data_IF_272318937008
#
_entry.id   IF_272318937008
#
_cell.length_a   1.000
_cell.length_b   1.000
_cell.length_c   1.000
_cell.angle_alpha   90.00
_cell.angle_beta   90.00
_cell.angle_gamma   90.00
#
_symmetry.space_group_name_H-M   'P 1'
#
loop_
_entity.id
_entity.type
_entity.pdbx_description
1 polymer ?
#
# COMPACT_ATOMS: atom_id res chain seq x y z
N UNK A 1 -5.90 10.74 16.10
CA UNK A 1 -4.70 10.94 15.70
C UNK A 1 -5.16 12.55 14.75
N UNK A 2 -4.71 13.85 14.27
CA UNK A 2 -5.02 14.59 13.25
C UNK A 2 -4.36 14.63 11.91
N UNK A 3 -4.79 14.53 11.18
CA UNK A 3 -4.30 14.42 9.62
C UNK A 3 -4.18 15.84 9.03
N UNK A 4 -3.55 15.78 8.41
CA UNK A 4 -2.79 16.58 7.23
C UNK A 4 -4.03 16.96 6.19
N UNK A 5 -3.78 18.10 5.40
CA UNK A 5 -4.79 17.82 4.47
C UNK A 5 -4.97 17.17 3.47
N UNK A 6 -3.78 17.02 2.64
CA UNK A 6 -3.51 15.96 2.29
C UNK A 6 -3.74 14.28 2.35
N UNK A 7 -3.61 14.42 3.84
CA UNK A 7 -3.54 12.71 4.11
C UNK A 7 -5.58 12.83 4.23
N UNK A 8 -6.06 13.91 4.95
CA UNK A 8 -7.41 13.30 4.29
C UNK A 8 -8.17 13.19 3.20
N UNK A 9 -7.71 14.45 1.90
CA UNK A 9 -7.76 13.97 0.80
C UNK A 9 -7.25 12.56 0.25
N UNK A 10 -6.37 11.91 0.68
CA UNK A 10 -5.79 10.34 0.21
C UNK A 10 -7.19 9.21 1.12
N UNK A 11 -7.40 9.82 2.58
CA UNK A 11 -8.40 8.77 3.18
C UNK A 11 -9.69 9.01 2.73
N UNK A 12 -10.40 10.27 2.14
CA UNK A 12 -11.37 10.63 1.71
C UNK A 12 -11.92 9.81 0.04
N UNK A 13 -10.90 9.89 -0.44
CA UNK A 13 -10.23 9.55 -1.99
C UNK A 13 -10.42 7.79 -1.82
N UNK A 14 -10.14 6.90 -0.89
CA UNK A 14 -9.90 5.49 -0.75
C UNK A 14 -11.10 4.84 0.22
N UNK A 15 -11.75 6.05 1.20
CA UNK A 15 -12.87 5.51 1.62
C UNK A 15 -14.04 5.75 0.80
N UNK A 16 -13.81 6.56 -0.50
CA UNK A 16 -15.11 6.49 -0.98
C UNK A 16 -14.54 5.74 -2.71
N UNK A 17 -13.41 4.20 -2.63
CA UNK A 17 -13.63 3.18 -3.26
C UNK A 17 -12.59 3.52 -4.62
N UNK A 18 -12.00 4.60 -4.64
CA UNK A 18 -11.35 5.32 -5.98
C UNK A 18 -9.77 5.32 -4.98
N UNK A 19 -8.48 4.67 -6.36
CA UNK A 19 -7.43 4.40 -6.21
C UNK A 19 -6.84 5.92 -6.55
N UNK A 20 -5.28 6.45 -5.52
CA UNK A 20 -4.49 7.26 -5.54
C UNK A 20 -3.30 7.36 -6.74
N UNK A 21 -2.84 8.16 -7.04
CA UNK A 21 -1.62 8.60 -7.10
C UNK A 21 -1.12 9.74 -6.55
N UNK A 22 -0.15 9.43 -4.96
CA UNK A 22 0.02 10.24 -4.16
C UNK A 22 1.42 11.47 -4.66
N UNK A 23 1.87 11.91 -4.83
CA UNK A 23 2.90 12.73 -4.81
C UNK A 23 2.93 13.63 -3.85
N UNK A 24 3.85 13.29 -2.40
CA UNK A 24 4.60 14.22 -1.65
C UNK A 24 6.41 13.85 -1.30
N UNK A 25 6.66 15.02 -0.66
CA UNK A 25 7.92 14.80 -0.53
C UNK A 25 8.69 13.87 0.56
N UNK A 26 10.10 13.62 0.85
CA UNK A 26 10.22 12.78 1.78
C UNK A 26 10.05 13.37 3.23
N UNK A 27 9.31 12.83 4.10
CA UNK A 27 9.31 13.06 5.18
C UNK A 27 7.74 13.64 5.26
N UNK A 28 6.98 14.19 4.75
CA UNK A 28 5.88 14.43 4.49
C UNK A 28 4.53 14.03 5.29
N UNK A 29 5.23 12.46 5.90
CA UNK A 29 4.19 11.23 6.44
C UNK A 29 3.56 10.86 5.74
N UNK A 30 3.81 9.98 3.96
CA UNK A 30 3.32 9.43 3.43
C UNK A 30 2.94 8.28 4.01
N UNK A 31 3.36 7.84 4.56
CA UNK A 31 3.62 6.36 5.09
C UNK A 31 1.85 6.27 6.03
N UNK A 32 1.93 7.26 6.66
CA UNK A 32 0.66 7.61 7.29
C UNK A 32 -0.50 7.56 6.83
N UNK A 33 -0.52 8.75 5.79
CA UNK A 33 -2.06 8.67 4.52
C UNK A 33 -1.77 7.57 3.79
N UNK A 34 -0.89 6.57 3.75
CA UNK A 34 -1.22 5.68 3.00
C UNK A 34 -2.22 3.94 4.05
N UNK A 35 -1.54 4.04 5.22
CA UNK A 35 -1.97 2.74 6.06
C UNK A 35 -3.02 3.31 6.84
N UNK A 36 -3.26 4.56 7.16
CA UNK A 36 -4.35 5.69 7.51
C UNK A 36 -5.94 5.01 7.79
N UNK A 37 -6.37 4.75 6.23
CA UNK A 37 -7.40 4.32 5.63
C UNK A 37 -7.97 2.48 5.93
N UNK A 38 -6.61 2.01 6.11
CA UNK A 38 -6.64 0.74 6.28
C UNK A 38 -6.65 0.35 7.87
N UNK A 39 -6.00 1.34 8.56
CA UNK A 39 -6.01 1.15 10.22
C UNK A 39 -7.35 1.88 10.76
N UNK A 40 -7.82 2.14 10.03
CA UNK A 40 -9.46 2.93 10.53
C UNK A 40 -10.52 1.71 9.93
N UNK A 41 -10.24 1.21 9.01
CA UNK A 41 -11.31 -0.10 8.74
C UNK A 41 -10.88 -1.05 9.44
N UNK A 42 -9.92 -1.68 10.14
CA UNK A 42 -9.42 -2.22 10.93
C UNK A 42 -9.93 -2.07 12.22
N UNK A 43 -10.01 -0.83 12.70
CA UNK A 43 -10.28 -0.45 13.96
C UNK A 43 -12.08 -0.26 14.26
N UNK A 44 -12.75 -0.44 12.85
CA UNK A 44 -14.07 -0.28 12.85
C UNK A 44 -14.81 -1.42 12.40
N UNK A 45 -14.17 -2.58 11.97
CA UNK A 45 -14.25 -3.82 11.78
C UNK A 45 -14.82 -4.55 12.88
N UNK A 46 -14.48 -3.79 14.08
CA UNK A 46 -15.57 -5.10 15.50
C UNK A 46 -16.25 -3.81 15.65
N UNK A 47 -16.95 -2.94 14.98
CA UNK A 47 -18.42 -2.24 15.20
C UNK A 47 -19.66 -3.20 14.83
N UNK A 48 -20.82 -2.94 15.44
CA UNK A 48 -21.63 -3.90 15.25
C UNK A 48 -21.91 -3.77 13.57
N UNK A 49 -22.38 -2.50 12.99
CA UNK A 49 -22.32 -2.40 11.61
C UNK A 49 -21.00 -1.32 10.72
N UNK A 50 -19.89 -2.42 10.85
CA UNK A 50 -18.72 -1.52 9.64
C UNK A 50 -19.28 -0.36 8.40
N UNK A 51 -18.93 0.43 8.55
CA UNK A 51 -18.89 1.11 7.30
C UNK A 51 -17.81 0.82 6.45
N UNK A 52 -18.67 0.72 5.56
CA UNK A 52 -17.77 0.36 4.18
C UNK A 52 -17.24 -0.70 3.75
N UNK A 53 -16.65 -1.18 3.09
CA UNK A 53 -16.56 -2.43 2.02
C UNK A 53 -15.07 -2.49 2.16
N UNK A 54 -14.42 -1.38 2.72
CA UNK A 54 -12.50 -1.12 2.29
C UNK A 54 -11.97 -2.70 3.03
N UNK A 55 -10.44 -3.05 2.04
CA UNK A 55 -10.03 -4.24 2.50
C UNK A 55 -9.42 -4.36 4.26
N UNK A 56 -9.68 -5.69 4.52
CA UNK A 56 -9.27 -5.86 5.82
C UNK A 56 -7.78 -6.18 6.20
N UNK A 57 -7.10 -6.43 4.98
CA UNK A 57 -5.74 -6.98 4.20
C UNK A 57 -4.98 -5.90 3.43
N UNK A 58 -3.70 -5.18 4.07
CA UNK A 58 -3.06 -4.55 3.19
C UNK A 58 -1.65 -4.98 3.01
N UNK A 59 -1.41 -5.25 1.93
CA UNK A 59 0.25 -5.44 1.20
C UNK A 59 0.84 -4.38 1.23
N UNK A 60 2.11 -3.47 1.54
CA UNK A 60 2.54 -2.36 1.13
C UNK A 60 4.25 -2.87 0.85
N UNK A 61 4.30 -2.70 -0.25
CA UNK A 61 5.12 -2.86 -1.25
C UNK A 61 6.21 -1.79 -1.83
N UNK A 62 7.56 -2.15 -1.23
CA UNK A 62 8.11 -1.37 -1.18
C UNK A 62 9.62 -1.68 -2.21
N UNK A 63 10.69 -0.56 -3.02
CA UNK A 63 11.69 -1.34 -3.75
C UNK A 63 12.50 -2.13 -2.87
N UNK A 64 12.90 -1.82 -2.06
CA UNK A 64 14.21 -2.28 -1.11
C UNK A 64 13.77 -2.97 0.18
N UNK A 65 14.39 -4.18 0.05
CA UNK A 65 13.99 -4.96 1.53
C UNK A 65 14.17 -4.01 2.73
N UNK A 66 15.79 -3.80 1.96
CA UNK A 66 16.02 -2.57 3.73
C UNK A 66 14.56 -1.64 4.23
N UNK A 67 13.78 -1.07 3.41
CA UNK A 67 12.84 -0.62 3.50
C UNK A 67 11.73 -1.17 4.24
N UNK A 68 10.89 -2.46 3.60
CA UNK A 68 10.42 -3.27 3.72
C UNK A 68 11.27 -3.98 5.75
N UNK A 69 12.01 -3.99 6.00
CA UNK A 69 12.98 -4.82 6.95
C UNK A 69 12.39 -3.07 8.28
N UNK A 70 12.85 -2.14 7.84
CA UNK A 70 12.54 -0.37 8.78
C UNK A 70 10.90 -0.65 8.68
N UNK A 71 9.89 -0.57 8.01
CA UNK A 71 8.43 -0.87 8.08
C UNK A 71 8.27 -1.48 9.14
N UNK A 72 8.11 -3.21 8.67
CA UNK A 72 8.26 -3.67 9.98
C UNK A 72 8.48 -4.05 11.31
N UNK A 73 9.71 -3.42 11.24
CA UNK A 73 10.30 -3.04 12.70
C UNK A 73 9.39 -1.96 13.75
N UNK A 74 9.53 -1.03 12.78
CA UNK A 74 8.29 0.21 13.46
C UNK A 74 6.87 -0.21 13.57
N UNK A 75 6.43 -0.80 12.90
CA UNK A 75 5.10 -1.01 12.83
C UNK A 75 4.75 -2.59 13.71
N UNK A 76 5.19 -3.28 13.65
CA UNK A 76 5.66 -4.52 14.73
C UNK A 76 5.88 -4.10 16.36
N UNK A 77 6.58 -3.40 16.52
CA UNK A 77 6.72 -2.32 17.63
C UNK A 77 5.24 -1.47 18.22
N UNK A 78 4.83 -0.77 16.74
CA UNK A 78 4.02 0.20 17.01
C UNK A 78 2.65 -0.39 17.57
N UNK A 79 2.26 -2.08 16.58
CA UNK A 79 1.10 -2.75 17.14
C UNK A 79 0.80 -2.88 18.11
N UNK A 80 1.29 -2.96 19.23
CA UNK A 80 1.49 -3.59 20.67
C UNK A 80 0.76 -1.98 21.61
N UNK A 81 1.09 -0.83 20.98
CA UNK A 81 0.56 0.58 21.15
C UNK A 81 -0.85 1.20 20.46
N UNK A 82 -1.24 0.07 19.29
CA UNK A 82 -2.42 0.98 18.86
C UNK A 82 -3.95 1.05 19.74
N UNK A 83 -3.54 -0.17 20.46
CA UNK A 83 -4.97 0.11 21.43
C UNK A 83 -5.63 -0.68 20.60
N UNK A 84 -5.99 -1.06 19.83
CA UNK A 84 -7.12 -2.20 18.76
C UNK A 84 -7.78 -3.29 20.37
N UNK A 85 -9.71 -3.39 20.25
CA UNK A 85 -9.72 -4.22 20.31
C UNK A 85 -9.52 -5.60 20.09
N UNK A 86 -8.72 -6.05 18.57
CA UNK A 86 -8.67 -6.91 17.91
C UNK A 86 -6.82 -6.91 18.03
N UNK A 87 -6.35 -7.70 17.64
CA UNK A 87 -4.31 -7.71 17.78
C UNK A 87 -4.94 -7.47 16.07
N UNK A 88 -3.75 -6.54 15.59
CA UNK A 88 -3.30 -6.73 14.48
C UNK A 88 -2.31 -7.44 13.65
N UNK A 89 -2.30 -8.41 12.87
CA UNK A 89 -1.08 -9.52 12.76
C UNK A 89 -0.21 -9.09 11.41
N UNK A 90 1.18 -8.29 11.88
CA UNK A 90 1.87 -7.38 11.30
C UNK A 90 3.13 -8.18 10.63
N UNK A 91 3.28 -8.33 9.48
CA UNK A 91 4.24 -9.80 8.77
C UNK A 91 4.56 -8.91 7.69
N UNK A 92 6.14 -9.97 7.65
CA UNK A 92 7.08 -9.18 6.49
C UNK A 92 7.35 -10.78 5.74
N UNK A 93 7.34 -10.36 4.56
CA UNK A 93 7.21 -11.15 3.08
C UNK A 93 8.51 -10.53 2.30
N UNK A 94 10.01 -10.96 2.30
CA UNK A 94 10.68 -10.86 1.48
C UNK A 94 11.51 -11.89 0.66
N UNK A 95 12.37 -11.98 0.10
CA UNK A 95 13.12 -12.98 -0.42
C UNK A 95 14.35 -13.80 0.96
N UNK A 96 14.35 -12.84 1.63
CA UNK A 96 15.71 -13.17 2.66
C UNK A 96 15.04 -13.33 3.71
N UNK A 97 13.37 -12.96 4.20
CA UNK A 97 12.62 -12.86 5.24
C UNK A 97 11.07 -13.64 4.89
N UNK A 98 10.85 -15.03 4.18
CA UNK A 98 9.81 -15.35 3.92
C UNK A 98 8.99 -15.72 4.64
N UNK A 99 8.85 -15.20 6.18
CA UNK A 99 7.99 -15.63 7.69
C UNK A 99 6.20 -15.11 7.24
N UNK A 100 6.37 -14.67 6.16
CA UNK A 100 4.28 -14.87 5.79
C UNK A 100 4.21 -15.57 4.19
N UNK A 101 4.62 -16.92 3.92
CA UNK A 101 4.44 -17.78 2.68
C UNK A 101 3.14 -17.65 2.09
N UNK A 102 2.49 -17.52 2.75
CA UNK A 102 0.67 -17.39 2.34
C UNK A 102 0.07 -15.78 2.27
N UNK A 103 0.57 -15.06 2.88
CA UNK A 103 0.42 -13.49 2.97
C UNK A 103 -0.93 -14.05 4.02
N UNK A 104 -0.76 -14.23 5.00
CA UNK A 104 -1.79 -14.47 6.11
C UNK A 104 -1.95 -13.61 6.95
N UNK A 105 -1.21 -12.61 7.21
CA UNK A 105 -1.00 -11.43 7.75
C UNK A 105 -2.28 -10.07 7.24
N UNK A 106 -2.22 -9.58 8.18
CA UNK A 106 -3.05 -8.23 8.03
C UNK A 106 -2.43 -6.86 7.06
N UNK A 107 -1.37 -6.70 7.90
CA UNK A 107 -0.50 -5.36 7.45
C UNK A 107 0.52 -6.41 7.35
N UNK A 108 1.09 -6.23 5.77
CA UNK A 108 2.23 -7.15 5.61
C UNK A 108 3.01 -6.23 4.84
N UNK A 109 4.46 -6.21 4.83
CA UNK A 109 5.27 -5.44 4.47
C UNK A 109 6.66 -6.10 3.54
N UNK A 110 6.28 -5.56 2.43
CA UNK A 110 6.88 -7.03 1.48
C UNK A 110 7.93 -6.01 -0.18
N UNK A 111 8.33 -6.72 -0.85
CA UNK A 111 8.82 -6.36 -1.98
C UNK A 111 8.20 -5.92 -3.18
N UNK A 112 8.67 -5.34 -4.07
CA UNK A 112 7.17 -4.95 -5.48
C UNK A 112 7.59 -6.49 -6.10
N UNK A 113 8.69 -7.31 -5.90
CA UNK A 113 8.80 -8.47 -6.65
C UNK A 113 7.86 -9.30 -5.90
N UNK A 114 8.13 -10.05 -4.91
CA UNK A 114 7.24 -10.29 -4.07
C UNK A 114 5.93 -10.08 -4.22
N UNK A 115 5.66 -9.12 -4.50
CA UNK A 115 3.82 -8.50 -4.76
C UNK A 115 3.42 -9.50 -6.10
N UNK A 116 4.60 -8.86 -7.27
CA UNK A 116 4.44 -9.63 -8.52
C UNK A 116 4.65 -10.94 -8.83
N UNK A 117 5.34 -11.54 -8.45
CA UNK A 117 5.13 -12.88 -8.68
C UNK A 117 4.10 -13.60 -7.71
N UNK A 118 3.81 -13.20 -6.26
CA UNK A 118 2.46 -14.06 -6.03
C UNK A 118 1.04 -13.38 -6.20
N UNK A 119 0.78 -12.46 -7.39
CA UNK A 119 0.04 -11.99 -8.09
C UNK A 119 -0.18 -12.98 -9.72
N UNK A 120 1.09 -13.02 -10.01
CA UNK A 120 1.57 -13.82 -11.11
C UNK A 120 1.08 -15.29 -10.79
N UNK A 121 0.85 -16.34 -9.71
CA UNK A 121 0.96 -17.34 -9.27
C UNK A 121 2.00 -18.20 -9.35
N UNK A 122 3.44 -17.45 -9.02
CA UNK A 122 4.85 -17.74 -9.32
C UNK A 122 5.11 -17.39 -8.19
N UNK A 123 5.01 -17.81 -6.89
CA UNK A 123 5.43 -17.35 -5.80
C UNK A 123 6.42 -18.05 -5.31
N UNK A 124 7.85 -16.83 -4.62
CA UNK A 124 8.65 -17.64 -4.70
C UNK A 124 9.57 -18.23 -3.90
N UNK A 125 8.24 -18.56 -2.38
CA UNK A 125 8.49 -19.02 -0.69
C UNK A 125 7.25 -20.25 -1.03
N UNK A 126 6.30 -20.46 -1.88
CA UNK A 126 5.55 -21.74 -1.96
C UNK A 126 5.67 -22.51 -3.23
N UNK A 127 4.73 -23.66 -3.54
CA UNK A 127 4.62 -24.85 -4.65
C UNK A 127 3.81 -23.55 -5.88
N UNK A 128 4.12 -24.20 -6.52
CA UNK A 128 3.14 -23.66 -7.65
C UNK A 128 1.64 -24.12 -7.58
N UNK A 129 1.60 -25.38 -7.16
CA UNK A 129 0.10 -25.98 -6.59
C UNK A 129 -0.63 -24.59 -5.45
N UNK A 130 0.15 -24.21 -4.92
CA UNK A 130 -0.35 -23.25 -3.89
C UNK A 130 -0.44 -21.62 -4.60
N UNK A 131 -0.03 -21.39 -5.35
CA UNK A 131 0.31 -19.86 -6.12
C UNK A 131 -0.84 -19.33 -6.16
N UNK A 132 -2.13 -20.09 -6.71
CA UNK A 132 -3.67 -19.04 -6.19
C UNK A 132 -3.97 -18.69 -4.87
N UNK A 133 -3.59 -18.80 -4.14
CA UNK A 133 -3.58 -18.31 -2.66
C UNK A 133 -3.44 -17.17 -2.55
N UNK A 134 -2.02 -17.25 -2.49
CA UNK A 134 -1.46 -15.94 -2.76
C UNK A 134 -1.98 -14.55 -3.67
N UNK A 135 -2.29 -15.32 -5.00
CA UNK A 135 -2.83 -14.27 -5.89
C UNK A 135 -4.32 -13.56 -5.49
N UNK A 136 -5.59 -14.84 -4.77
CA UNK A 136 -6.78 -14.18 -3.75
C UNK A 136 -6.13 -13.50 -2.77
N UNK A 137 -5.30 -13.56 -2.20
CA UNK A 137 -4.83 -12.81 -1.21
C UNK A 137 -4.79 -11.29 -1.77
N UNK A 138 -3.91 -11.32 -2.58
CA UNK A 138 -3.27 -9.75 -3.53
C UNK A 138 -4.90 -9.12 -3.92
N UNK A 139 -5.49 -9.66 -4.29
CA UNK A 139 -6.92 -9.55 -5.06
C UNK A 139 -7.97 -8.70 -4.21
N UNK A 140 -7.84 -9.63 -2.90
CA UNK A 140 -8.43 -9.04 -1.31
C UNK A 140 -7.46 -8.15 -0.47
N UNK A 141 -6.97 -7.55 -0.97
CA UNK A 141 -5.97 -6.70 -0.07
C UNK A 141 -6.17 -5.09 -0.62
N UNK A 142 -5.82 -4.03 0.10
CA UNK A 142 -5.78 -3.17 -0.62
C UNK A 142 -4.15 -2.63 -0.89
N UNK A 143 -3.31 -2.41 -1.64
CA UNK A 143 -2.26 -2.46 -2.17
C UNK A 143 -1.57 -1.00 -1.97
N UNK A 144 -0.56 -0.90 -1.76
CA UNK A 144 0.50 0.20 -1.76
C UNK A 144 1.82 0.09 -2.06
N UNK A 145 2.00 1.00 -3.40
CA UNK A 145 3.21 0.92 -3.98
C UNK A 145 3.84 2.40 -3.43
N UNK A 146 5.36 2.25 -2.82
CA UNK A 146 6.07 3.35 -1.98
C UNK A 146 6.98 3.47 -2.90
N UNK A 147 7.84 4.99 -3.22
CA UNK A 147 9.06 4.83 -3.46
C UNK A 147 8.55 4.59 -5.43
N UNK A 148 7.72 4.72 -5.82
CA UNK A 148 7.66 4.46 -7.21
C UNK A 148 8.99 4.62 -8.52
N UNK A 149 9.49 5.91 -7.64
CA UNK A 149 10.80 6.33 -8.57
C UNK A 149 11.78 5.54 -8.42
N UNK A 150 11.88 4.88 -7.61
CA UNK A 150 13.40 3.77 -7.51
C UNK A 150 12.89 2.36 -7.89
N UNK A 151 11.87 2.57 -8.73
CA UNK A 151 11.60 1.34 -9.75
C UNK A 151 12.25 1.36 -10.85
N UNK A 152 12.97 -0.17 -11.17
CA UNK A 152 13.42 0.12 -12.49
C UNK A 152 12.41 0.22 -13.40
N UNK A 153 13.14 1.42 -14.97
CA UNK A 153 11.94 1.78 -15.62
C UNK A 153 11.38 0.83 -17.35
N UNK A 154 12.80 -0.14 -16.90
CA UNK A 154 12.74 -0.89 -18.02
C UNK A 154 11.45 -2.62 -17.75
N UNK A 155 11.91 -2.94 -16.35
CA UNK A 155 11.40 -4.05 -16.08
C UNK A 155 9.96 -4.10 -14.99
N UNK A 156 10.75 -3.54 -13.69
CA UNK A 156 9.94 -3.14 -12.66
C UNK A 156 8.00 -2.25 -13.21
N UNK A 157 8.56 -1.24 -12.94
CA UNK A 157 8.05 -0.55 -13.39
C UNK A 157 6.82 -0.61 -14.28
N UNK A 158 6.97 -1.17 -15.38
CA UNK A 158 6.03 -1.68 -16.44
C UNK A 158 5.30 -2.37 -16.26
N UNK A 159 5.56 -3.69 -15.62
CA UNK A 159 5.03 -4.69 -14.91
C UNK A 159 3.96 -4.58 -13.68
N UNK A 160 4.21 -3.33 -13.00
CA UNK A 160 3.28 -2.90 -11.56
C UNK A 160 2.41 -2.22 -12.10
N UNK A 161 3.04 -1.27 -13.52
CA UNK A 161 1.84 -0.44 -13.91
C UNK A 161 0.45 -1.61 -14.84
N UNK A 162 1.17 -2.60 -15.35
CA UNK A 162 0.30 -3.72 -16.25
C UNK A 162 -0.54 -4.35 -14.99
N UNK A 163 0.06 -4.26 -13.78
CA UNK A 163 -0.95 -4.87 -12.62
C UNK A 163 -1.89 -4.43 -12.40
N UNK A 164 -1.57 -2.92 -12.01
CA UNK A 164 -2.44 -1.98 -11.68
C UNK A 164 -3.86 -1.76 -12.37
N UNK A 165 -3.63 -1.61 -13.85
CA UNK A 165 -4.48 -1.57 -15.30
C UNK A 165 -4.96 -2.57 -14.58
N UNK A 166 -4.85 -3.58 -14.40
CA UNK A 166 -5.96 -5.01 -14.12
C UNK A 166 -6.66 -5.06 -13.33
N UNK A 167 -6.08 -4.71 -12.24
CA UNK A 167 -6.96 -4.14 -10.78
C UNK A 167 -7.75 -3.04 -10.48
N UNK A 168 -7.22 -2.34 -11.77
CA UNK A 168 -8.52 -1.01 -11.71
C UNK A 168 -9.92 -1.08 -11.13
N UNK A 169 -10.16 -0.18 -10.39
CA UNK A 169 -11.82 -0.46 -9.79
C UNK A 169 -12.38 -1.77 -9.34
N UNK A 170 -11.32 -3.07 -9.09
CA UNK A 170 -11.75 -3.97 -8.19
C UNK A 170 -10.92 -4.19 -7.08
N UNK A 171 -9.62 -3.59 -7.01
CA UNK A 171 -8.73 -3.69 -5.98
C UNK A 171 -8.59 -2.13 -5.54
N UNK A 172 -8.80 -1.26 -4.45
CA UNK A 172 -8.25 -0.32 -3.94
C UNK A 172 -6.63 -0.40 -4.12
N UNK A 173 -6.25 0.76 -4.12
CA UNK A 173 -4.39 0.47 -4.53
C UNK A 173 -4.13 2.36 -4.49
N UNK A 174 -2.94 2.53 -3.60
CA UNK A 174 -2.24 3.61 -3.44
C UNK A 174 -1.05 3.37 -3.94
N UNK A 175 -0.49 4.48 -4.97
CA UNK A 175 0.49 4.35 -5.32
C UNK A 175 1.28 5.80 -5.37
N UNK A 176 2.56 6.07 -4.77
CA UNK A 176 3.60 7.06 -3.89
C UNK A 176 4.71 7.51 -4.47
N UNK A 177 5.26 8.82 -4.49
CA UNK A 177 6.24 9.10 -5.43
C UNK A 177 6.79 10.58 -4.92
N UNK A 178 8.11 10.65 -4.84
CA UNK A 178 8.43 11.77 -4.40
C UNK A 178 9.23 12.95 -5.29
N UNK A 179 9.41 12.50 -6.29
CA UNK A 179 9.97 13.01 -7.44
C UNK A 179 9.73 13.12 -8.98
N UNK A 180 8.51 12.58 -9.28
CA UNK A 180 7.60 12.81 -10.55
C UNK A 180 7.11 14.22 -10.93
N UNK A 181 7.62 14.89 -12.14
CA UNK A 181 6.43 16.02 -11.97
C UNK A 181 5.03 15.43 -11.69
N UNK A 182 4.41 17.10 -11.46
CA UNK A 182 2.98 17.11 -11.44
C UNK A 182 1.97 15.93 -13.06
N UNK A 183 2.86 16.52 -14.31
CA UNK A 183 2.12 16.28 -15.06
C UNK A 183 2.27 15.17 -15.27
N UNK A 184 3.75 14.42 -14.83
CA UNK A 184 3.47 12.61 -14.99
C UNK A 184 3.10 11.86 -13.95
N UNK A 185 2.59 12.74 -12.45
CA UNK A 185 1.69 12.21 -11.42
C UNK A 185 0.17 12.51 -12.37
N UNK A 186 -0.52 13.22 -12.85
CA UNK A 186 -1.66 13.12 -13.54
C UNK A 186 -1.87 12.56 -15.06
N UNK A 187 -0.94 12.02 -15.59
CA UNK A 187 -1.08 10.97 -17.18
C UNK A 187 -0.82 10.00 -16.21
N UNK A 188 0.39 9.36 -15.25
CA UNK A 188 -0.02 8.31 -14.45
C UNK A 188 -1.23 7.80 -13.95
N UNK A 189 -2.45 9.06 -13.37
CA UNK A 189 -3.36 8.71 -12.48
C UNK A 189 -4.38 8.45 -13.69
N UNK A 190 -4.12 9.21 -14.57
CA UNK A 190 -5.30 9.02 -16.01
C UNK A 190 -5.38 7.67 -16.12
N UNK A 191 -3.78 7.00 -16.64
CA UNK A 191 -3.82 5.78 -17.19
C UNK A 191 -4.56 4.82 -16.19
N UNK A 192 -4.06 4.94 -14.78
CA UNK A 192 -4.39 3.80 -13.92
C UNK A 192 -6.23 3.73 -13.78
N UNK A 193 -7.10 5.11 -14.08
CA UNK A 193 -8.33 5.56 -13.45
C UNK A 193 -7.45 5.98 -12.12
N UNK A 194 -7.49 6.79 -11.51
CA UNK A 194 -6.76 6.68 -10.03
C UNK A 194 -6.91 8.35 -9.61
N UNK A 195 -7.08 8.87 -8.75
CA UNK A 195 -7.08 10.14 -8.57
C UNK A 195 -5.78 10.75 -8.09
N UNK A 196 -5.21 11.79 -8.88
CA UNK A 196 -3.83 12.30 -8.58
C UNK A 196 -3.86 13.56 -7.53
N UNK A 197 -3.18 13.24 -6.24
CA UNK A 197 -2.90 13.87 -5.04
C UNK A 197 -1.49 14.14 -5.47
N UNK A 198 -1.30 15.84 -5.47
CA UNK A 198 0.04 16.81 -4.93
C UNK A 198 -0.26 17.18 -3.99
N UNK A 199 0.99 17.50 -2.95
CA UNK A 199 1.15 18.29 -2.38
C UNK A 199 2.01 19.80 -2.75
N UNK A 200 1.39 20.54 -1.99
CA UNK A 200 1.19 21.98 -2.93
C UNK A 200 2.94 21.99 -1.81
N UNK A 201 3.27 23.29 -2.24
CA UNK A 201 4.51 24.05 -1.30
C UNK A 201 3.99 24.56 -0.46
N UNK A 202 3.09 25.24 -0.35
CA UNK A 202 2.14 25.30 1.21
C UNK A 202 2.11 24.72 2.17
N UNK A 203 1.00 23.67 1.29
CA UNK A 203 1.14 22.32 2.70
C UNK A 203 2.19 21.54 2.80
N UNK A 204 3.40 21.56 2.30
CA UNK A 204 4.37 20.89 2.26
C UNK A 204 5.40 21.89 4.09
N UNK A 205 5.23 23.14 3.52
CA UNK A 205 5.91 24.06 4.23
C UNK A 205 5.57 23.93 5.91
N UNK A 206 3.74 23.82 5.67
CA UNK A 206 3.40 23.44 7.44
C UNK A 206 3.38 22.10 8.09
N UNK A 207 4.15 21.46 6.84
CA UNK A 207 4.24 20.20 8.19
C UNK A 207 5.68 20.04 8.82
N UNK A 208 5.79 20.17 9.99
CA UNK A 208 6.89 20.13 10.71
C UNK A 208 8.33 19.20 10.16
#
# INVERSE_FOLDING_TARGET
>A
MELYPFQKRVYDTLAAGRSVVLHAPTGSGKTAAALYPFLRAWEEADKRHPEGDFPRKCIYSVPLRVLANQFWDEYEERERNFGFTRALDVKIQTGARPDDRKLEGNLIFTTVDQTLSNFLTIPHALSLNQGNLNAGAVLSSYLVFDELHLFDPESMLPSVLHLLRLLRGKVPFLVMTATFSEEMVRALAKQLDAEPIVLSAEEAAAIP
#
